data_IF_050240456042
#
_entry.id   IF_050240456042
#
_cell.length_a   1.000
_cell.length_b   1.000
_cell.length_c   1.000
_cell.angle_alpha   90.00
_cell.angle_beta   90.00
_cell.angle_gamma   90.00
#
_symmetry.space_group_name_H-M   'P 1'
#
loop_
_entity.id
_entity.type
_entity.pdbx_description
1 polymer ?
#
# COMPACT_ATOMS: atom_id res chain seq x y z
N UNK A 1 36.33 -5.22 -22.65
CA UNK A 1 35.98 -4.32 -21.35
C UNK A 1 34.16 -3.57 -21.92
N UNK A 2 34.03 -4.50 -20.42
CA UNK A 2 31.99 -3.97 -20.22
C UNK A 2 32.13 -2.06 -20.11
N UNK A 3 31.36 -1.61 -21.19
CA UNK A 3 31.24 -0.05 -20.96
C UNK A 3 30.77 -0.67 -19.67
N UNK A 4 30.76 -0.04 -18.27
CA UNK A 4 29.85 0.62 -17.87
C UNK A 4 28.76 1.07 -17.95
N UNK A 5 27.78 0.45 -17.61
CA UNK A 5 26.17 1.57 -17.87
C UNK A 5 26.14 2.33 -16.92
N UNK A 6 25.57 3.62 -17.17
CA UNK A 6 25.24 4.62 -16.12
C UNK A 6 24.06 3.93 -15.06
N UNK A 7 24.31 4.07 -13.66
CA UNK A 7 23.64 3.77 -12.91
C UNK A 7 22.04 4.34 -13.40
N UNK A 8 21.85 5.07 -14.02
CA UNK A 8 20.67 5.96 -14.60
C UNK A 8 20.22 5.00 -15.44
N UNK A 9 20.76 4.37 -16.33
CA UNK A 9 20.21 3.94 -17.27
C UNK A 9 18.97 2.64 -17.10
N UNK A 10 18.45 2.67 -18.00
CA UNK A 10 17.38 2.14 -17.82
C UNK A 10 16.98 1.03 -19.45
N UNK A 11 16.28 -0.05 -19.50
CA UNK A 11 16.33 -0.59 -20.86
C UNK A 11 14.93 -1.29 -20.75
N UNK A 12 14.32 -0.77 -22.10
CA UNK A 12 12.74 -1.82 -22.77
C UNK A 12 12.97 -3.10 -23.50
N UNK A 13 12.90 -3.99 -22.71
CA UNK A 13 13.05 -5.16 -23.77
C UNK A 13 12.16 -5.26 -24.48
N UNK A 14 10.94 -5.17 -23.79
CA UNK A 14 9.94 -5.80 -24.61
C UNK A 14 8.73 -5.02 -24.45
N UNK A 15 8.06 -4.19 -24.89
CA UNK A 15 6.26 -3.92 -24.95
C UNK A 15 5.25 -4.39 -26.38
N UNK A 16 4.63 -5.38 -26.06
CA UNK A 16 4.30 -5.37 -27.03
C UNK A 16 2.72 -5.21 -26.48
N UNK A 17 1.83 -5.04 -27.44
CA UNK A 17 -0.11 -4.72 -27.56
C UNK A 17 -0.88 -5.78 -28.41
N UNK A 18 -1.17 -6.47 -27.71
CA UNK A 18 -2.04 -7.54 -28.40
C UNK A 18 -3.97 -7.54 -28.51
N UNK A 19 -4.12 -7.80 -30.13
CA UNK A 19 -5.47 -7.35 -29.88
C UNK A 19 -6.42 -8.25 -28.75
N UNK A 20 -7.54 -7.68 -28.59
CA UNK A 20 -8.64 -8.10 -27.59
C UNK A 20 -9.19 -9.35 -28.31
N UNK A 21 -9.42 -9.28 -29.11
CA UNK A 21 -10.31 -10.47 -30.13
C UNK A 21 -9.52 -11.47 -30.71
N UNK A 22 -9.46 -12.92 -30.17
CA UNK A 22 -8.99 -13.74 -31.13
C UNK A 22 -6.92 -13.61 -31.57
N UNK A 23 -6.86 -14.39 -30.43
CA UNK A 23 -5.16 -14.51 -31.33
C UNK A 23 -4.57 -13.63 -31.81
N UNK A 24 -5.17 -12.28 -32.35
CA UNK A 24 -5.23 -11.39 -33.30
C UNK A 24 -3.42 -11.25 -33.62
N UNK A 25 -3.30 -9.92 -34.30
CA UNK A 25 -2.28 -9.24 -34.36
C UNK A 25 -1.89 -8.62 -33.05
N UNK A 26 -0.41 -8.86 -33.05
CA UNK A 26 0.73 -8.58 -32.10
C UNK A 26 1.28 -7.78 -32.49
N UNK A 27 1.30 -6.33 -31.88
CA UNK A 27 2.65 -5.20 -32.35
C UNK A 27 3.23 -4.50 -31.40
N UNK A 28 4.54 -4.89 -31.84
CA UNK A 28 6.14 -4.07 -30.91
C UNK A 28 5.78 -3.09 -31.06
N UNK A 29 5.48 -2.21 -29.95
CA UNK A 29 5.47 -0.67 -29.62
C UNK A 29 6.94 -0.24 -28.34
N UNK A 30 7.88 -0.92 -28.53
CA UNK A 30 9.11 -0.87 -27.65
C UNK A 30 9.96 0.27 -27.98
N UNK A 31 9.95 1.01 -29.59
CA UNK A 31 10.71 1.96 -30.13
C UNK A 31 10.02 2.93 -30.59
N UNK A 32 8.91 3.12 -29.84
CA UNK A 32 7.70 4.24 -30.15
C UNK A 32 7.57 4.88 -28.92
N UNK A 33 7.60 4.11 -27.47
CA UNK A 33 8.29 3.98 -26.08
C UNK A 33 8.73 5.29 -25.75
N UNK A 34 8.50 6.47 -25.14
CA UNK A 34 9.70 7.30 -24.40
C UNK A 34 9.31 7.86 -23.52
N UNK A 35 8.26 7.40 -22.84
CA UNK A 35 8.45 7.59 -20.91
C UNK A 35 7.35 6.20 -20.43
N UNK A 36 8.23 5.51 -19.52
CA UNK A 36 6.78 4.60 -18.58
C UNK A 36 6.89 5.17 -17.57
N UNK A 37 5.86 4.82 -16.63
CA UNK A 37 5.77 5.35 -15.23
C UNK A 37 4.92 4.41 -14.69
N UNK A 38 5.54 3.20 -13.80
CA UNK A 38 4.92 2.42 -13.37
C UNK A 38 4.27 2.97 -11.77
N UNK A 39 3.33 2.28 -10.76
CA UNK A 39 2.93 3.39 -9.68
C UNK A 39 2.32 2.16 -9.24
N UNK A 40 2.90 1.92 -7.64
CA UNK A 40 2.78 0.76 -6.59
C UNK A 40 2.47 1.78 -5.38
N UNK A 41 1.16 1.79 -4.73
CA UNK A 41 1.00 2.63 -3.63
C UNK A 41 0.28 1.63 -1.90
N UNK A 42 0.00 1.47 -0.97
CA UNK A 42 -0.02 0.77 -0.16
C UNK A 42 -1.65 1.41 0.14
N UNK A 43 -1.77 2.38 -0.32
CA UNK A 43 -3.75 2.42 -0.10
C UNK A 43 -3.84 2.11 -1.46
N UNK A 44 -3.83 1.99 -2.52
CA UNK A 44 -4.04 1.87 -3.81
C UNK A 44 -4.49 0.26 -3.83
N UNK A 45 -5.68 -0.53 -3.98
CA UNK A 45 -6.40 -1.78 -4.48
C UNK A 45 -5.40 -2.59 -5.79
N UNK A 46 -4.54 -0.97 -6.84
CA UNK A 46 -4.42 -2.17 -7.96
C UNK A 46 -3.19 -1.09 -8.04
N UNK A 47 -2.46 -2.13 -8.99
CA UNK A 47 -0.71 -1.15 -9.95
C UNK A 47 -1.71 -0.85 -10.97
N UNK A 48 -0.51 0.43 -11.38
CA UNK A 48 -1.07 1.13 -12.48
C UNK A 48 0.02 1.55 -13.57
N UNK A 49 0.16 1.13 -14.61
CA UNK A 49 1.47 1.71 -15.28
C UNK A 49 0.87 2.78 -16.96
N UNK A 50 1.46 3.76 -16.60
CA UNK A 50 1.65 5.39 -17.60
C UNK A 50 2.76 5.11 -18.99
N UNK A 51 2.21 5.08 -19.90
CA UNK A 51 3.52 4.79 -21.12
C UNK A 51 3.14 6.19 -22.43
N UNK A 52 3.74 6.86 -22.29
CA UNK A 52 3.81 8.17 -23.11
C UNK A 52 4.40 7.54 -24.78
N UNK A 53 3.55 7.00 -25.62
CA UNK A 53 4.02 6.69 -27.03
C UNK A 53 3.88 7.93 -28.10
N UNK A 54 5.12 7.91 -28.47
CA UNK A 54 4.89 8.95 -29.95
C UNK A 54 5.55 7.95 -31.07
N UNK A 55 4.67 7.99 -32.48
CA UNK A 55 4.30 7.44 -33.66
C UNK A 55 4.59 8.18 -34.87
N UNK A 56 5.14 7.55 -35.51
CA UNK A 56 5.78 8.42 -37.04
C UNK A 56 4.63 7.69 -38.08
N UNK A 57 4.01 6.77 -37.95
CA UNK A 57 3.38 5.44 -38.25
C UNK A 57 3.80 4.32 -39.16
N UNK A 58 5.38 4.90 -39.10
CA UNK A 58 6.21 3.26 -39.43
C UNK A 58 6.18 2.74 -37.60
N UNK A 59 5.17 1.43 -38.09
CA UNK A 59 4.51 0.30 -37.20
C UNK A 59 5.59 -0.88 -38.11
N UNK A 60 6.53 -1.80 -37.15
CA UNK A 60 7.47 -2.70 -37.49
C UNK A 60 6.02 -3.78 -37.31
N UNK A 61 5.38 -3.64 -37.92
CA UNK A 61 4.53 -5.46 -38.36
C UNK A 61 3.80 -5.75 -39.41
N UNK A 62 3.85 -6.60 -39.51
CA UNK A 62 3.55 -7.60 -41.31
C UNK A 62 2.01 -7.62 -41.42
N UNK A 63 0.83 -6.97 -40.39
CA UNK A 63 -0.34 -7.00 -40.31
C UNK A 63 -0.80 -6.06 -40.21
N UNK A 64 -0.43 -4.53 -39.79
CA UNK A 64 -0.74 -3.30 -39.61
C UNK A 64 -0.77 -2.76 -40.91
N UNK A 65 0.14 -2.63 -41.76
CA UNK A 65 0.10 -1.98 -43.08
C UNK A 65 0.67 -0.46 -42.58
N UNK A 66 1.14 0.36 -42.95
CA UNK A 66 1.55 1.81 -42.85
C UNK A 66 0.37 2.55 -41.76
N UNK A 67 0.14 2.11 -40.94
CA UNK A 67 -0.75 3.16 -40.24
C UNK A 67 -0.46 2.85 -38.91
N UNK A 68 -1.22 4.00 -37.97
CA UNK A 68 -1.06 4.04 -36.52
C UNK A 68 -1.19 3.09 -35.62
N UNK A 69 -0.56 3.24 -34.81
CA UNK A 69 -0.96 1.69 -34.08
C UNK A 69 -2.89 2.36 -33.04
N UNK A 70 -3.31 3.27 -33.37
CA UNK A 70 -4.70 3.53 -32.32
C UNK A 70 -5.22 2.80 -33.45
N UNK A 71 -5.21 3.34 -35.28
CA UNK A 71 -5.70 3.07 -36.43
C UNK A 71 -5.63 1.56 -36.65
N UNK A 72 -4.53 0.87 -36.87
CA UNK A 72 -4.23 -0.61 -37.00
C UNK A 72 -4.43 -1.68 -36.08
N UNK A 73 -4.65 -1.12 -34.63
CA UNK A 73 -4.52 -2.10 -33.70
C UNK A 73 -6.31 -1.60 -33.21
N UNK A 74 -7.04 -0.96 -33.89
CA UNK A 74 -8.40 -0.08 -33.34
C UNK A 74 -8.17 -0.30 -31.83
N UNK A 75 -7.54 0.31 -30.97
CA UNK A 75 -7.35 0.26 -29.45
C UNK A 75 -8.89 1.22 -28.81
N UNK A 76 -9.32 0.42 -28.47
CA UNK A 76 -10.22 0.64 -27.66
C UNK A 76 -10.60 0.09 -26.04
N UNK A 77 -9.97 -0.05 -25.69
CA UNK A 77 -9.38 0.02 -24.26
C UNK A 77 -9.70 -2.06 -24.09
N UNK A 78 -9.18 -2.72 -23.29
CA UNK A 78 -8.69 -4.18 -22.64
C UNK A 78 -7.80 -4.62 -23.32
N UNK A 79 -7.33 -4.13 -24.44
CA UNK A 79 -5.91 -4.70 -25.06
C UNK A 79 -4.99 -5.23 -24.03
N UNK A 80 -4.86 -6.38 -24.17
CA UNK A 80 -3.50 -7.02 -23.01
C UNK A 80 -1.89 -6.57 -23.31
N UNK A 81 -1.35 -6.59 -22.82
CA UNK A 81 -0.37 -5.94 -23.17
C UNK A 81 0.64 -7.12 -22.49
N UNK A 82 1.80 -6.95 -23.27
CA UNK A 82 3.36 -7.69 -22.28
C UNK A 82 4.54 -6.82 -22.56
N UNK A 83 5.18 -6.76 -21.19
CA UNK A 83 5.80 -5.66 -20.99
C UNK A 83 7.09 -6.03 -20.16
N UNK A 84 8.12 -5.91 -20.61
CA UNK A 84 9.68 -6.17 -19.98
C UNK A 84 10.27 -5.01 -20.19
N UNK A 85 10.90 -4.62 -18.96
CA UNK A 85 11.96 -3.31 -18.83
C UNK A 85 13.06 -3.73 -17.61
N UNK A 86 14.04 -3.17 -17.73
CA UNK A 86 14.97 -3.59 -17.06
C UNK A 86 15.58 -2.36 -16.79
N UNK A 87 15.97 -2.03 -15.09
CA UNK A 87 16.77 -1.18 -14.56
C UNK A 87 18.86 -1.71 -15.08
N UNK A 88 19.37 -0.56 -14.35
CA UNK A 88 20.93 -0.73 -14.84
C UNK A 88 21.28 -2.08 -14.53
N UNK A 89 21.07 -2.85 -13.15
CA UNK A 89 21.05 -4.09 -12.57
C UNK A 89 20.59 -4.88 -13.06
N UNK A 90 20.08 -4.94 -14.23
CA UNK A 90 19.18 -6.04 -14.72
C UNK A 90 18.19 -6.58 -13.91
N UNK A 91 17.71 -5.80 -12.84
CA UNK A 91 16.60 -6.03 -12.65
C UNK A 91 15.63 -6.22 -13.22
N UNK A 92 14.32 -6.98 -14.03
CA UNK A 92 13.47 -6.11 -14.33
C UNK A 92 12.19 -6.59 -13.63
N UNK A 93 11.13 -5.68 -14.20
CA UNK A 93 9.85 -5.95 -14.26
C UNK A 93 9.44 -6.50 -15.39
N UNK A 94 8.33 -7.29 -14.81
CA UNK A 94 8.22 -8.54 -16.28
C UNK A 94 6.65 -7.99 -16.08
N UNK A 95 5.70 -7.85 -16.76
CA UNK A 95 4.24 -8.08 -17.08
C UNK A 95 3.81 -9.00 -17.92
N UNK A 96 3.41 -10.04 -17.90
CA UNK A 96 3.20 -11.53 -18.53
C UNK A 96 2.47 -12.16 -18.19
N UNK A 97 1.93 -13.20 -18.72
CA UNK A 97 0.71 -14.29 -18.70
C UNK A 97 -0.08 -13.57 -17.28
N UNK A 98 -0.25 -14.22 -16.27
CA UNK A 98 -1.42 -14.03 -15.07
C UNK A 98 -0.89 -12.13 -14.52
N UNK A 99 0.25 -12.21 -14.81
CA UNK A 99 0.66 -10.67 -14.31
C UNK A 99 0.40 -9.35 -15.31
N UNK A 100 -0.39 -9.92 -16.88
CA UNK A 100 -0.45 -8.89 -17.75
C UNK A 100 -1.45 -7.66 -17.45
N UNK A 101 -0.96 -6.46 -18.06
CA UNK A 101 -1.53 -5.43 -17.75
C UNK A 101 -2.29 -5.47 -19.04
N UNK A 102 -3.42 -4.97 -19.13
CA UNK A 102 -4.48 -4.17 -20.10
C UNK A 102 -4.39 -2.39 -20.02
N UNK A 103 -4.46 -2.22 -21.22
CA UNK A 103 -5.15 -0.92 -21.68
C UNK A 103 -6.58 -0.71 -20.70
N UNK A 104 -6.24 0.35 -20.10
CA UNK A 104 -7.71 0.87 -19.38
C UNK A 104 -8.12 2.36 -20.03
N UNK A 105 -6.98 3.14 -20.63
CA UNK A 105 -7.45 4.33 -21.23
C UNK A 105 -6.55 4.83 -22.01
N UNK A 106 -6.95 5.24 -23.11
CA UNK A 106 -6.10 6.12 -24.02
C UNK A 106 -5.86 7.50 -23.85
N UNK A 107 -5.27 8.87 -23.30
CA UNK A 107 -5.36 10.07 -23.17
C UNK A 107 -4.94 10.99 -23.89
N UNK A 108 -4.69 12.29 -24.12
CA UNK A 108 -3.89 13.24 -24.57
C UNK A 108 -3.42 13.23 -26.18
N UNK A 109 -4.34 12.63 -26.37
CA UNK A 109 -3.76 12.35 -28.54
C UNK A 109 -4.00 14.20 -28.83
N UNK A 110 -3.01 13.95 -29.21
CA UNK A 110 -1.94 14.76 -29.83
C UNK A 110 -1.69 14.44 -31.69
N UNK A 111 -2.45 14.21 -32.59
CA UNK A 111 -2.16 14.28 -34.02
C UNK A 111 -1.71 15.34 -34.69
N UNK A 112 -1.02 14.76 -35.53
CA UNK A 112 0.00 16.05 -36.49
C UNK A 112 0.18 15.33 -37.69
N UNK A 113 1.02 15.91 -38.65
CA UNK A 113 0.97 15.48 -40.46
C UNK A 113 2.18 14.55 -39.92
N UNK A 114 2.86 14.35 -39.09
CA UNK A 114 3.79 13.57 -39.38
C UNK A 114 4.48 12.76 -38.36
N UNK A 115 3.47 12.79 -36.96
CA UNK A 115 3.77 12.22 -35.78
C UNK A 115 2.29 12.42 -35.12
N UNK A 116 2.00 11.21 -34.11
CA UNK A 116 0.93 11.56 -33.50
C UNK A 116 1.63 11.06 -32.21
N UNK A 117 1.22 11.57 -30.69
CA UNK A 117 1.41 11.81 -29.20
C UNK A 117 0.44 11.00 -28.44
N UNK A 118 0.53 10.19 -27.89
CA UNK A 118 -0.79 9.94 -26.57
C UNK A 118 0.16 9.00 -25.34
N UNK A 119 -1.14 9.06 -24.65
CA UNK A 119 -0.48 8.06 -22.95
C UNK A 119 -1.48 7.41 -22.96
N UNK A 120 -1.05 5.90 -22.66
CA UNK A 120 -1.79 4.79 -22.81
C UNK A 120 -1.79 3.78 -21.08
N UNK A 121 -2.72 3.94 -20.43
CA UNK A 121 -2.61 3.85 -19.12
C UNK A 121 -3.77 2.20 -19.22
N UNK A 122 -2.38 1.90 -18.36
CA UNK A 122 -2.71 0.28 -18.01
C UNK A 122 -3.04 -0.28 -16.81
N UNK A 123 -3.86 -0.80 -16.60
CA UNK A 123 -4.03 -1.92 -15.25
C UNK A 123 -4.22 -3.49 -15.05
N UNK A 124 -4.00 -3.59 -14.58
CA UNK A 124 -4.63 -5.20 -14.02
C UNK A 124 -6.40 -5.66 -14.62
N UNK A 125 -6.24 -7.32 -14.80
CA UNK A 125 -7.49 -7.66 -15.04
C UNK A 125 -8.61 -7.58 -14.24
N UNK A 126 -7.85 -7.65 -12.59
CA UNK A 126 -8.75 -8.27 -11.56
C UNK A 126 -9.04 -6.64 -11.33
N UNK A 127 -8.69 -5.23 -11.99
CA UNK A 127 -9.20 -4.17 -11.48
C UNK A 127 -10.77 -4.10 -12.31
N UNK A 128 -10.55 -4.47 -13.76
CA UNK A 128 -11.85 -4.37 -14.21
C UNK A 128 -13.12 -5.58 -13.81
N UNK A 129 -12.38 -6.84 -13.30
CA UNK A 129 -13.30 -7.76 -12.72
C UNK A 129 -14.10 -7.27 -11.30
N UNK A 130 -13.33 -6.19 -10.54
CA UNK A 130 -13.80 -6.02 -9.26
C UNK A 130 -14.48 -5.27 -9.95
N UNK A 131 -14.64 -4.31 -11.29
CA UNK A 131 -15.82 -3.50 -11.29
C UNK A 131 -17.47 -4.45 -11.70
N UNK A 132 -17.13 -5.43 -12.42
CA UNK A 132 -18.32 -6.70 -12.78
C UNK A 132 -18.60 -7.65 -11.82
N UNK A 133 -17.90 -7.42 -10.24
CA UNK A 133 -18.54 -8.35 -9.48
C UNK A 133 -18.92 -8.00 -8.39
N UNK A 134 -20.04 -9.06 -7.27
CA UNK A 134 -20.25 -8.24 -6.19
C UNK A 134 -19.94 -9.37 -5.51
N UNK A 135 -19.88 -9.26 -4.07
CA UNK A 135 -19.70 -9.70 -3.12
C UNK A 135 -21.14 -9.93 -2.05
N UNK A 136 -21.65 -10.86 -2.34
CA UNK A 136 -23.39 -11.30 -1.88
C UNK A 136 -23.53 -12.37 -1.07
N UNK A 137 -22.63 -13.20 -0.90
CA UNK A 137 -22.39 -14.21 0.41
C UNK A 137 -22.46 -13.93 1.41
N UNK A 138 -22.43 -14.96 2.16
CA UNK A 138 -22.57 -15.35 3.66
C UNK A 138 -20.51 -15.60 3.76
N UNK A 139 -19.81 -14.92 4.92
CA UNK A 139 -18.65 -15.21 5.03
C UNK A 139 -18.43 -15.73 6.38
N UNK A 140 -17.60 -16.88 7.07
CA UNK A 140 -17.27 -17.25 8.31
C UNK A 140 -16.22 -17.21 8.16
N UNK A 141 -16.05 -17.19 9.89
CA UNK A 141 -14.01 -17.40 10.44
C UNK A 141 -13.59 -16.59 10.22
N UNK A 142 -12.00 -16.69 9.97
CA UNK A 142 -11.05 -15.87 9.84
C UNK A 142 -11.27 -15.11 8.63
N UNK A 143 -11.00 -13.24 9.21
CA UNK A 143 -10.60 -12.33 8.12
C UNK A 143 -9.86 -12.53 6.85
N UNK A 144 -8.62 -13.24 7.07
CA UNK A 144 -7.72 -13.71 6.32
C UNK A 144 -8.24 -15.12 5.54
N UNK A 145 -8.54 -15.36 5.90
CA UNK A 145 -8.75 -16.89 4.78
C UNK A 145 -10.51 -15.99 4.02
N UNK A 146 -11.02 -15.07 4.49
CA UNK A 146 -12.42 -14.94 3.95
C UNK A 146 -11.87 -13.70 2.50
N UNK A 147 -10.88 -13.09 3.11
CA UNK A 147 -9.95 -12.40 1.93
C UNK A 147 -9.91 -13.57 0.54
N UNK A 148 -8.81 -14.48 1.16
CA UNK A 148 -8.28 -15.47 -0.21
C UNK A 148 -9.50 -15.96 -0.39
N UNK A 149 -10.47 -16.79 0.08
CA UNK A 149 -11.50 -16.75 -0.63
C UNK A 149 -12.49 -15.82 -1.75
N UNK A 150 -12.24 -14.19 -1.44
CA UNK A 150 -12.77 -13.21 -2.39
C UNK A 150 -11.87 -13.16 -3.54
N UNK A 151 -10.55 -12.96 -3.49
CA UNK A 151 -9.77 -12.90 -4.71
C UNK A 151 -9.44 -14.19 -4.79
N UNK A 152 -9.31 -15.57 -4.53
CA UNK A 152 -9.26 -16.38 -5.70
C UNK A 152 -10.77 -17.13 -5.86
N UNK A 153 -11.44 -17.24 -5.33
CA UNK A 153 -12.81 -17.49 -5.58
C UNK A 153 -13.68 -16.75 -6.07
N UNK A 154 -14.93 -17.78 -7.08
CA UNK A 154 -16.02 -17.46 -7.55
C UNK A 154 -16.52 -16.53 -5.90
N UNK A 155 -16.99 -15.15 -6.44
CA UNK A 155 -17.77 -14.13 -5.15
C UNK A 155 -19.27 -14.16 -5.31
N UNK A 156 -19.16 -14.78 -6.82
CA UNK A 156 -20.89 -14.23 -7.34
C UNK A 156 -21.06 -15.66 -8.55
N UNK A 157 -22.50 -15.91 -8.65
CA UNK A 157 -22.39 -17.06 -9.79
C UNK A 157 -21.84 -16.93 -10.98
N UNK A 158 -21.54 -15.73 -11.32
CA UNK A 158 -21.21 -15.39 -12.53
C UNK A 158 -20.47 -14.88 -12.81
N UNK A 159 -19.40 -14.13 -12.15
CA UNK A 159 -17.88 -13.61 -11.98
C UNK A 159 -17.45 -13.18 -10.90
N UNK A 160 -16.39 -13.91 -10.55
CA UNK A 160 -15.34 -13.75 -9.25
C UNK A 160 -13.83 -12.66 -10.07
N UNK A 161 -13.20 -11.91 -9.08
CA UNK A 161 -11.63 -11.85 -9.27
C UNK A 161 -10.88 -13.00 -9.97
N UNK A 162 -11.09 -14.11 -9.03
CA UNK A 162 -10.22 -15.45 -9.89
C UNK A 162 -8.77 -15.02 -9.84
N UNK A 163 -8.24 -14.04 -9.21
CA UNK A 163 -6.79 -14.10 -8.94
C UNK A 163 -5.91 -15.41 -9.17
N UNK A 164 -5.16 -15.19 -10.18
CA UNK A 164 -3.83 -16.37 -10.43
C UNK A 164 -2.86 -15.55 -9.70
N UNK A 165 -2.22 -14.37 -9.65
CA UNK A 165 -1.60 -13.68 -8.71
C UNK A 165 -1.09 -14.29 -7.72
N UNK A 166 0.74 -13.89 -6.90
CA UNK A 166 0.58 -14.57 -5.77
C UNK A 166 -0.30 -13.83 -4.40
N UNK A 167 -0.84 -14.11 -3.57
CA UNK A 167 -1.22 -13.78 -2.44
C UNK A 167 -0.45 -13.72 -1.04
N UNK A 168 -0.04 -13.15 -0.77
CA UNK A 168 0.92 -12.42 0.28
C UNK A 168 -0.21 -11.73 1.86
N UNK A 169 -0.74 -13.03 2.44
CA UNK A 169 -1.81 -12.79 3.52
C UNK A 169 -0.90 -13.09 4.68
N UNK A 170 -1.09 -12.33 5.97
CA UNK A 170 -0.91 -12.28 6.88
C UNK A 170 -2.10 -12.83 7.83
N UNK A 171 -2.22 -14.36 8.61
CA UNK A 171 -3.01 -14.64 9.45
C UNK A 171 -3.17 -13.81 10.29
N UNK A 172 -4.69 -13.83 10.36
CA UNK A 172 -5.90 -12.95 11.54
C UNK A 172 -6.03 -13.68 12.44
N UNK A 173 -5.93 -13.23 13.76
CA UNK A 173 -6.55 -13.86 15.31
C UNK A 173 -8.38 -14.39 15.34
N UNK A 174 -9.33 -13.18 14.94
CA UNK A 174 -10.25 -13.28 15.53
C UNK A 174 -11.21 -13.48 14.35
N UNK A 175 -12.23 -14.21 14.55
CA UNK A 175 -13.60 -14.50 13.66
C UNK A 175 -14.53 -13.40 13.68
N UNK A 176 -14.89 -13.50 12.58
CA UNK A 176 -15.73 -12.30 11.91
C UNK A 176 -16.28 -12.43 10.78
N UNK A 177 -17.94 -12.60 10.97
CA UNK A 177 -18.84 -13.28 10.30
C UNK A 177 -19.57 -11.95 9.43
N UNK A 178 -19.62 -12.32 7.96
CA UNK A 178 -20.04 -10.87 7.56
C UNK A 178 -20.91 -11.65 6.27
N UNK A 179 -21.35 -10.44 5.77
CA UNK A 179 -22.44 -10.55 4.30
C UNK A 179 -21.58 -9.57 3.51
N UNK A 180 -21.18 -9.84 2.41
CA UNK A 180 -20.76 -8.86 1.30
C UNK A 180 -21.71 -7.87 0.73
N UNK A 181 -23.05 -7.46 1.03
CA UNK A 181 -24.11 -6.35 0.88
C UNK A 181 -23.89 -6.24 -0.32
N UNK A 182 -23.60 -6.55 -1.18
CA UNK A 182 -23.58 -6.43 -3.34
C UNK A 182 -22.22 -5.27 -3.08
N UNK A 183 -21.21 -5.51 -2.36
CA UNK A 183 -20.18 -4.58 -2.68
C UNK A 183 -19.15 -4.86 -3.25
N UNK A 184 -18.61 -4.23 -4.08
CA UNK A 184 -17.25 -4.49 -4.93
C UNK A 184 -16.21 -5.17 -4.16
N UNK A 185 -15.49 -6.28 -4.60
CA UNK A 185 -14.71 -7.15 -3.89
C UNK A 185 -13.27 -6.20 -3.05
N UNK A 186 -12.48 -5.74 -3.70
CA UNK A 186 -11.51 -4.76 -3.08
C UNK A 186 -12.34 -4.14 -2.44
N UNK A 187 -13.08 -3.18 -2.24
CA UNK A 187 -13.85 -2.06 -1.28
C UNK A 187 -14.11 -3.17 -0.15
N UNK A 188 -14.41 -4.53 -0.41
CA UNK A 188 -14.90 -5.20 0.95
C UNK A 188 -13.52 -5.84 2.15
N UNK A 189 -12.21 -5.68 1.12
CA UNK A 189 -11.05 -6.71 1.21
C UNK A 189 -10.34 -5.06 1.86
N UNK A 190 -10.63 -3.66 1.81
CA UNK A 190 -10.11 -2.89 2.55
C UNK A 190 -10.76 -2.63 3.64
N UNK A 191 -12.35 -2.34 3.72
CA UNK A 191 -13.00 -2.34 5.09
C UNK A 191 -12.79 -3.65 5.73
N UNK A 192 -12.46 -4.97 4.92
CA UNK A 192 -12.17 -6.17 6.22
C UNK A 192 -10.98 -5.64 7.25
N UNK A 193 -9.78 -5.03 6.29
CA UNK A 193 -8.34 -4.68 6.55
C UNK A 193 -8.95 -3.95 8.15
N UNK A 194 -9.30 -2.67 8.35
CA UNK A 194 -9.70 -2.28 9.18
C UNK A 194 -10.09 -2.74 10.74
N UNK A 195 -10.58 -4.08 10.22
CA UNK A 195 -11.35 -4.84 11.31
C UNK A 195 -10.21 -6.13 11.50
N UNK A 196 -9.49 -6.28 11.00
CA UNK A 196 -8.03 -7.14 11.08
C UNK A 196 -6.89 -7.10 12.62
N UNK A 197 -7.05 -8.07 12.70
CA UNK A 197 -6.12 -8.20 14.13
C UNK A 197 -4.76 -9.64 13.67
N UNK A 198 -3.92 -9.13 13.76
CA UNK A 198 -2.87 -9.73 13.44
C UNK A 198 -2.86 -11.15 14.11
N UNK A 199 -2.69 -12.33 14.02
CA UNK A 199 -2.88 -13.70 14.98
C UNK A 199 -1.23 -13.82 15.34
N UNK A 200 -0.21 -13.54 14.88
CA UNK A 200 1.05 -13.61 15.37
C UNK A 200 1.42 -12.30 15.60
N UNK A 201 0.92 -12.27 17.47
CA UNK A 201 1.90 -11.04 17.56
C UNK A 201 3.43 -11.22 17.90
N UNK A 202 4.19 -10.38 17.05
CA UNK A 202 5.51 -10.29 17.38
C UNK A 202 6.02 -9.23 18.81
N UNK A 203 7.10 -8.42 18.71
CA UNK A 203 7.02 -8.01 20.35
C UNK A 203 5.88 -6.92 20.29
N UNK A 204 5.39 -6.21 19.15
CA UNK A 204 4.33 -5.13 18.61
C UNK A 204 3.48 -5.11 19.21
N UNK A 205 2.71 -5.94 19.93
CA UNK A 205 1.57 -5.92 20.66
C UNK A 205 0.15 -6.27 20.01
N UNK A 206 0.22 -6.92 18.56
CA UNK A 206 -0.76 -7.07 17.84
C UNK A 206 -2.05 -5.94 18.04
N UNK A 207 -1.36 -5.08 16.94
CA UNK A 207 -2.55 -3.79 16.97
C UNK A 207 -2.97 -4.09 15.74
N UNK A 208 -4.16 -3.78 16.22
CA UNK A 208 -5.62 -3.76 14.85
C UNK A 208 -4.99 -2.57 13.57
N UNK A 209 -5.20 -2.80 12.57
CA UNK A 209 -5.07 -2.34 11.26
C UNK A 209 -3.90 -3.24 10.55
N UNK A 210 -4.68 -3.45 8.87
CA UNK A 210 -4.22 -4.11 7.79
C UNK A 210 -4.18 -2.96 6.62
N UNK A 211 -3.53 -3.76 6.02
CA UNK A 211 -3.60 -2.86 4.26
C UNK A 211 -3.99 -3.83 3.29
N UNK A 212 -4.54 -3.64 2.87
CA UNK A 212 -4.63 -4.16 1.28
C UNK A 212 -4.71 -3.72 -0.08
N UNK A 213 -2.97 -3.94 -0.56
CA UNK A 213 -3.19 -3.43 -1.86
C UNK A 213 -2.14 -4.71 -3.13
N UNK A 214 -1.75 -3.51 -3.87
CA UNK A 214 -0.80 -4.60 -4.51
C UNK A 214 0.24 -4.17 -5.10
N UNK A 215 0.83 -4.99 -5.51
CA UNK A 215 2.53 -4.90 -5.84
C UNK A 215 2.80 -5.52 -7.72
N UNK A 216 3.67 -5.38 -8.37
CA UNK A 216 3.92 -6.31 -8.71
C UNK A 216 4.23 -7.46 -8.93
N UNK A 217 4.60 -7.89 -7.52
CA UNK A 217 5.00 -9.42 -6.67
C UNK A 217 3.66 -9.88 -6.42
N UNK A 218 2.64 -9.32 -6.42
CA UNK A 218 0.85 -10.12 -6.29
C UNK A 218 0.43 -9.12 -5.41
N UNK A 219 -1.05 -9.68 -4.80
CA UNK A 219 -1.67 -9.07 -3.91
C UNK A 219 -1.11 -8.76 -2.30
N UNK A 220 -1.26 -8.21 -1.48
CA UNK A 220 -0.49 -7.70 -0.27
C UNK A 220 -1.83 -7.54 0.72
N UNK A 221 -2.04 -8.85 1.54
CA UNK A 221 -3.06 -7.82 3.35
C UNK A 221 -2.12 -8.22 4.28
N UNK A 222 -1.10 -6.99 4.80
CA UNK A 222 -0.49 -7.44 5.73
C UNK A 222 -1.29 -6.52 7.18
N UNK A 223 -0.50 -6.75 8.07
CA UNK A 223 -0.77 -5.97 9.01
C UNK A 223 0.60 -5.18 8.89
N UNK A 224 0.09 -3.56 9.38
CA UNK A 224 0.94 -2.71 9.70
C UNK A 224 2.16 -2.98 10.42
N UNK A 225 1.86 -3.11 11.40
CA UNK A 225 2.73 -3.92 12.25
C UNK A 225 3.87 -5.11 11.93
N UNK A 226 3.76 -5.75 11.12
CA UNK A 226 4.45 -6.74 10.38
C UNK A 226 4.92 -6.46 9.26
N UNK A 227 4.69 -4.94 8.83
CA UNK A 227 5.35 -4.30 7.73
C UNK A 227 6.33 -3.38 8.13
N UNK A 228 6.32 -3.15 9.39
CA UNK A 228 7.30 -2.15 9.87
C UNK A 228 8.16 -3.30 11.25
N UNK A 229 7.45 -4.07 11.31
CA UNK A 229 8.93 -5.39 11.84
C UNK A 229 9.77 -5.93 10.97
N UNK A 230 11.63 -5.36 11.49
CA UNK A 230 12.55 -5.97 10.64
C UNK A 230 13.19 -7.12 10.77
N UNK A 231 12.10 -7.88 11.59
CA UNK A 231 12.40 -9.23 11.84
C UNK A 231 11.64 -10.33 10.48
N UNK A 232 10.50 -9.25 10.00
CA UNK A 232 9.47 -9.59 9.36
C UNK A 232 9.54 -9.46 8.25
N UNK A 233 9.52 -8.54 7.89
CA UNK A 233 10.19 -7.44 6.62
C UNK A 233 11.78 -6.95 6.83
N UNK A 234 12.39 -7.62 5.92
CA UNK A 234 14.09 -7.20 6.17
C UNK A 234 14.27 -5.69 5.36
N UNK A 235 14.69 -5.25 5.82
CA UNK A 235 15.33 -3.89 5.29
C UNK A 235 15.93 -4.14 3.84
N UNK A 236 15.39 -3.38 2.89
CA UNK A 236 15.99 -3.75 1.31
C UNK A 236 17.35 -2.96 0.37
N UNK A 237 17.39 -2.08 1.56
CA UNK A 237 18.60 -1.12 1.21
C UNK A 237 19.17 0.22 2.49
N UNK A 238 20.46 0.56 1.92
CA UNK A 238 20.62 1.62 2.39
C UNK A 238 20.61 2.90 1.76
N UNK A 239 20.12 4.09 2.10
CA UNK A 239 19.76 5.21 0.87
C UNK A 239 21.22 6.07 1.65
N UNK A 240 21.55 6.86 1.27
CA UNK A 240 22.45 8.69 1.79
C UNK A 240 22.67 9.36 0.92
N UNK A 241 22.19 10.60 1.51
CA UNK A 241 22.15 11.74 0.50
C UNK A 241 23.54 12.24 1.22
N UNK A 242 23.95 12.63 0.26
CA UNK A 242 25.64 13.17 -0.09
C UNK A 242 25.71 14.16 -0.98
N UNK A 243 26.19 15.53 -0.33
CA UNK A 243 26.61 16.45 -1.67
C UNK A 243 27.89 16.77 -2.26
N UNK A 244 28.53 15.51 -2.11
CA UNK A 244 29.78 15.55 -2.66
C UNK A 244 29.92 14.55 -3.78
N UNK A 245 30.16 15.21 -4.77
CA UNK A 245 30.49 14.62 -6.60
C UNK A 245 31.27 13.43 -6.62
N UNK A 246 31.70 12.86 -5.17
CA UNK A 246 32.39 11.25 -5.19
C UNK A 246 31.38 10.69 -4.69
N UNK A 247 31.32 10.10 -5.78
CA UNK A 247 30.81 8.73 -6.13
C UNK A 247 31.15 7.40 -4.91
N UNK A 248 30.16 6.99 -4.04
CA UNK A 248 30.77 6.00 -3.20
C UNK A 248 30.78 4.54 -4.43
N UNK A 249 31.95 4.29 -4.16
CA UNK A 249 32.03 2.74 -4.75
C UNK A 249 30.85 2.04 -4.48
N UNK A 250 29.88 1.73 -5.71
CA UNK A 250 28.47 1.27 -5.51
C UNK A 250 27.35 2.15 -5.28
N UNK A 251 27.39 2.70 -6.02
CA UNK A 251 26.19 4.11 -6.81
C UNK A 251 24.95 4.20 -6.17
N UNK A 252 24.40 2.67 -5.50
CA UNK A 252 23.09 2.25 -5.58
C UNK A 252 22.44 2.94 -4.52
N UNK A 253 23.13 2.97 -3.15
CA UNK A 253 22.60 3.77 -2.23
C UNK A 253 22.41 5.21 -1.83
N UNK A 254 22.82 5.79 -3.39
CA UNK A 254 22.69 7.48 -3.63
C UNK A 254 21.35 8.04 -3.31
N UNK A 255 20.82 8.91 -2.54
CA UNK A 255 19.26 9.59 -2.56
C UNK A 255 19.97 10.86 -3.63
N UNK A 256 19.21 11.01 -5.00
CA UNK A 256 19.71 11.97 -5.61
C UNK A 256 19.06 13.24 -5.42
N UNK A 257 17.26 13.25 -4.69
CA UNK A 257 17.04 14.27 -3.99
C UNK A 257 16.24 13.79 -3.00
N UNK A 258 15.66 14.80 -2.45
CA UNK A 258 14.92 14.57 -1.31
C UNK A 258 13.81 15.48 -0.96
N UNK A 259 12.96 15.37 -0.15
CA UNK A 259 12.08 16.14 0.24
C UNK A 259 11.39 15.45 1.55
N UNK A 260 11.27 16.37 2.76
CA UNK A 260 11.38 15.95 4.23
C UNK A 260 10.10 17.14 4.39
N UNK A 261 8.84 16.03 5.08
CA UNK A 261 7.69 16.58 4.64
C UNK A 261 7.14 16.73 5.99
N UNK A 262 7.40 18.26 6.85
CA UNK A 262 7.29 17.87 8.70
C UNK A 262 6.13 18.41 8.85
N UNK A 263 5.13 18.13 8.45
CA UNK A 263 3.88 18.91 8.72
C UNK A 263 3.16 18.48 10.08
N UNK A 264 4.42 18.91 11.16
CA UNK A 264 3.67 19.30 12.77
C UNK A 264 3.14 20.35 12.76
N UNK A 265 1.40 20.01 12.39
CA UNK A 265 0.17 20.45 12.27
C UNK A 265 -0.48 20.08 14.35
N UNK A 266 0.33 20.64 15.23
CA UNK A 266 -0.10 20.55 16.54
C UNK A 266 -2.23 20.34 16.85
N UNK A 267 -2.54 21.38 15.99
CA UNK A 267 -4.15 21.67 15.83
C UNK A 267 -4.79 20.48 15.05
N UNK A 268 -4.05 20.40 13.91
CA UNK A 268 -5.02 19.02 13.18
C UNK A 268 -4.68 17.95 13.59
N UNK A 269 -3.66 17.36 14.55
CA UNK A 269 -3.64 16.54 15.48
C UNK A 269 -4.49 16.67 16.55
N UNK A 270 -4.95 17.25 17.66
CA UNK A 270 -5.76 17.75 18.32
C UNK A 270 -7.13 17.71 17.72
N UNK A 271 -7.43 18.00 16.58
CA UNK A 271 -8.79 17.72 15.59
C UNK A 271 -8.97 16.03 15.96
N UNK A 272 -7.86 15.65 14.77
CA UNK A 272 -7.93 13.96 14.68
C UNK A 272 -8.14 13.43 15.77
N UNK A 273 -7.58 13.68 16.71
CA UNK A 273 -7.51 12.73 17.74
C UNK A 273 -6.23 11.45 18.32
N UNK A 274 -5.25 12.47 17.40
CA UNK A 274 -4.12 11.73 17.43
C UNK A 274 -3.27 11.33 19.06
N UNK A 275 -3.60 11.91 19.61
CA UNK A 275 -3.06 11.99 21.27
C UNK A 275 -4.42 11.16 21.97
N UNK A 276 -4.99 11.70 22.30
CA UNK A 276 -6.29 11.25 22.95
C UNK A 276 -7.75 11.62 22.55
N UNK A 277 -8.42 10.49 22.40
CA UNK A 277 -9.72 9.96 21.91
C UNK A 277 -10.50 9.60 22.73
N UNK A 278 -11.58 10.03 22.42
CA UNK A 278 -13.18 9.23 23.27
C UNK A 278 -14.06 9.04 22.31
N UNK A 279 -14.46 7.43 22.22
CA UNK A 279 -15.68 7.14 21.52
C UNK A 279 -16.90 6.74 21.58
N UNK A 280 -17.55 6.95 21.79
CA UNK A 280 -19.05 6.67 22.29
C UNK A 280 -19.23 5.15 20.76
N UNK A 281 -19.60 4.27 21.74
CA UNK A 281 -20.37 3.16 20.50
C UNK A 281 -21.62 3.07 21.19
N UNK A 282 -22.35 3.38 20.27
CA UNK A 282 -23.71 2.38 20.38
C UNK A 282 -24.40 1.09 20.09
N UNK A 283 -24.58 0.04 21.30
CA UNK A 283 -24.89 -1.14 20.70
C UNK A 283 -26.36 -1.25 20.27
N UNK A 284 -27.01 -1.15 19.59
CA UNK A 284 -28.17 -1.26 18.98
C UNK A 284 -29.07 -2.76 19.40
N UNK A 285 -28.50 -3.71 19.68
CA UNK A 285 -29.08 -5.08 19.69
C UNK A 285 -29.32 -4.98 21.64
N UNK A 286 -28.58 -4.78 21.96
CA UNK A 286 -28.40 -4.53 23.96
C UNK A 286 -29.11 -3.31 24.19
N UNK A 287 -29.43 -2.49 23.22
CA UNK A 287 -29.85 -0.97 23.62
C UNK A 287 -29.17 -0.74 24.96
N UNK A 288 -27.63 -0.44 24.54
CA UNK A 288 -26.80 0.07 25.64
C UNK A 288 -25.79 0.85 24.94
N UNK A 289 -24.95 1.51 25.82
CA UNK A 289 -23.45 2.30 25.10
C UNK A 289 -22.50 2.17 26.05
N UNK A 290 -21.33 2.08 25.13
CA UNK A 290 -20.05 1.86 26.11
C UNK A 290 -19.03 2.69 25.29
N UNK A 291 -18.53 3.31 26.69
CA UNK A 291 -17.33 4.15 26.18
C UNK A 291 -15.98 3.92 26.31
N UNK A 292 -14.91 4.06 24.98
CA UNK A 292 -13.73 3.56 25.27
C UNK A 292 -13.19 5.10 24.95
N UNK A 293 -11.92 5.38 25.85
CA UNK A 293 -10.80 6.54 25.66
C UNK A 293 -9.43 5.89 25.06
N UNK A 294 -9.21 6.68 24.38
CA UNK A 294 -7.83 5.97 23.81
C UNK A 294 -6.93 7.06 24.31
N UNK A 295 -5.68 6.51 24.46
CA UNK A 295 -4.60 8.05 25.07
C UNK A 295 -3.18 7.30 24.17
N UNK A 296 -2.67 8.25 23.57
CA UNK A 296 -0.78 7.82 23.60
C UNK A 296 -0.30 7.69 24.93
N UNK A 297 -0.55 8.24 26.03
CA UNK A 297 0.43 8.42 27.17
C UNK A 297 -0.31 7.02 27.84
N UNK A 298 0.79 6.26 28.39
CA UNK A 298 0.69 5.22 29.52
C UNK A 298 0.51 5.58 30.58
N UNK A 299 0.32 6.79 31.17
CA UNK A 299 -0.19 6.87 32.44
C UNK A 299 -1.79 7.37 32.81
N UNK A 300 -2.40 7.51 31.43
CA UNK A 300 -3.83 8.27 31.36
C UNK A 300 -5.05 7.24 31.54
N UNK A 301 -4.59 6.25 32.36
CA UNK A 301 -5.50 5.35 32.36
C UNK A 301 -6.67 4.42 31.75
N UNK A 302 -6.35 4.87 30.45
CA UNK A 302 -6.76 4.31 29.27
C UNK A 302 -7.09 2.80 29.07
N UNK A 303 -7.79 2.17 28.97
CA UNK A 303 -8.25 0.70 28.39
C UNK A 303 -7.45 -0.14 27.86
N UNK A 304 -6.40 0.62 27.28
CA UNK A 304 -6.12 0.41 25.56
C UNK A 304 -4.71 0.61 25.32
N UNK A 305 -4.23 0.78 26.12
CA UNK A 305 -2.37 -0.03 25.86
C UNK A 305 -2.17 -1.43 25.52
N UNK A 306 -2.93 -2.46 25.73
CA UNK A 306 -2.94 -3.73 25.13
C UNK A 306 -3.48 -3.47 23.89
N UNK A 307 -2.66 -4.81 23.03
CA UNK A 307 -3.39 -4.76 21.74
C UNK A 307 -4.67 -5.30 21.73
N UNK A 308 -4.95 -5.46 20.81
CA UNK A 308 -6.78 -5.93 20.12
C UNK A 308 -6.61 -7.51 20.12
N UNK A 309 -5.09 -8.08 20.01
CA UNK A 309 -5.67 -9.39 19.62
C UNK A 309 -4.42 -9.64 20.77
N UNK A 310 -3.80 -9.54 22.18
CA UNK A 310 -3.03 -9.54 23.23
C UNK A 310 -3.50 -8.66 24.42
N UNK A 311 -2.48 -9.05 25.06
CA UNK A 311 -2.58 -8.64 26.51
C UNK A 311 -1.42 -7.82 26.75
N UNK A 312 -0.63 -7.91 25.64
CA UNK A 312 0.80 -7.09 25.74
C UNK A 312 0.76 -5.37 25.48
N UNK A 313 1.50 -4.91 25.86
CA UNK A 313 1.20 -3.38 25.74
C UNK A 313 1.36 -3.15 24.43
N UNK A 314 1.04 -1.84 23.53
CA UNK A 314 1.17 -1.57 22.27
C UNK A 314 2.72 -0.92 22.67
N UNK A 315 3.64 -1.49 21.82
CA UNK A 315 4.67 -1.17 21.34
C UNK A 315 4.69 -0.25 20.18
N UNK A 316 5.61 0.72 19.84
CA UNK A 316 5.71 1.34 18.54
C UNK A 316 6.89 0.42 17.64
N UNK A 317 6.38 0.39 16.55
CA UNK A 317 7.14 -0.63 15.35
C UNK A 317 8.99 -0.46 15.09
N UNK A 318 9.04 1.00 15.63
CA UNK A 318 10.09 1.28 15.74
C UNK A 318 10.73 1.10 17.03
N UNK A 319 11.25 0.61 18.19
CA UNK A 319 12.28 0.50 19.16
C UNK A 319 13.17 1.77 19.19
N UNK A 320 13.28 2.62 18.08
CA UNK A 320 14.26 3.64 17.99
C UNK A 320 13.88 4.99 17.76
N UNK A 321 12.05 4.77 18.00
CA UNK A 321 11.76 6.72 18.23
C UNK A 321 10.95 7.09 19.20
N UNK A 322 10.83 8.03 19.21
CA UNK A 322 9.75 8.39 19.99
C UNK A 322 8.58 8.72 19.07
N UNK A 323 6.85 8.53 19.92
CA UNK A 323 5.83 8.56 19.12
C UNK A 323 5.51 9.98 19.27
N UNK A 324 4.94 10.84 17.78
CA UNK A 324 4.50 11.65 17.61
C UNK A 324 3.45 11.85 18.73
N UNK A 325 4.20 13.04 19.25
CA UNK A 325 3.75 13.34 20.33
C UNK A 325 4.80 13.05 21.95
N UNK A 326 5.59 12.75 21.96
CA UNK A 326 6.31 12.65 23.15
C UNK A 326 7.23 13.63 23.56
N UNK A 327 7.14 14.53 22.65
CA UNK A 327 7.52 15.98 22.76
C UNK A 327 6.59 17.32 22.96
N UNK A 328 5.72 16.40 23.03
CA UNK A 328 4.63 17.86 23.06
C UNK A 328 3.94 17.42 24.49
N UNK A 329 4.03 19.36 25.05
CA UNK A 329 3.34 19.15 26.57
C UNK A 329 2.34 18.53 26.68
N UNK A 330 2.31 17.92 28.16
CA UNK A 330 1.23 17.49 28.79
C UNK A 330 -0.25 17.82 28.64
N UNK A 331 -0.16 19.29 28.45
CA UNK A 331 -1.43 19.58 28.80
C UNK A 331 -2.20 19.46 27.50
N UNK A 332 -1.38 19.27 26.22
CA UNK A 332 -1.89 19.07 24.92
C UNK A 332 -2.42 17.61 24.25
N UNK A 333 -1.70 17.15 25.38
CA UNK A 333 -1.28 15.80 25.25
C UNK A 333 -2.30 14.86 25.33
N UNK A 334 -2.37 14.87 26.84
CA UNK A 334 -3.16 14.19 27.95
C UNK A 334 -4.97 14.13 27.99
N UNK A 335 -5.47 15.50 27.72
CA UNK A 335 -6.77 15.65 27.15
C UNK A 335 -7.44 14.94 26.03
N UNK A 336 -8.38 14.45 26.21
CA UNK A 336 -9.28 14.14 25.32
C UNK A 336 -9.51 15.59 24.65
N UNK A 337 -9.14 15.46 23.59
CA UNK A 337 -9.60 16.13 22.29
C UNK A 337 -10.34 16.24 21.12
N UNK A 338 -10.78 14.96 20.74
CA UNK A 338 -11.88 14.14 19.57
C UNK A 338 -12.25 13.22 20.68
N UNK A 339 -14.01 14.08 20.30
CA UNK A 339 -15.39 12.80 20.74
C UNK A 339 -16.01 12.20 19.43
N UNK A 340 -15.64 11.05 19.23
CA UNK A 340 -16.56 10.34 18.38
C UNK A 340 -17.74 9.55 18.27
N UNK A 341 -18.41 9.07 17.73
CA UNK A 341 -20.06 8.28 18.20
C UNK A 341 -19.90 7.23 16.74
N UNK A 342 -19.64 5.81 17.94
CA UNK A 342 -19.53 4.62 16.38
C UNK A 342 -21.07 4.03 16.97
N UNK A 343 -21.73 3.19 15.94
CA UNK A 343 -22.25 1.80 15.68
C UNK A 343 -21.16 0.61 16.31
N UNK A 344 -21.93 -0.01 17.36
CA UNK A 344 -21.04 -1.96 17.68
C UNK A 344 -21.08 -2.03 16.06
N UNK A 345 -20.42 -2.58 15.89
CA UNK A 345 -20.21 -4.06 14.68
C UNK A 345 -20.06 -5.14 15.25
N UNK A 346 -20.83 -6.21 15.50
CA UNK A 346 -20.64 -7.50 16.00
C UNK A 346 -20.72 -8.66 14.86
N UNK A 347 -20.57 -7.97 13.54
CA UNK A 347 -20.88 -9.10 12.44
C UNK A 347 -22.39 -9.50 12.25
N UNK A 348 -22.46 -10.52 11.52
CA UNK A 348 -23.69 -11.24 11.58
C UNK A 348 -23.77 -12.43 12.45
N UNK A 349 -25.10 -13.48 12.61
CA UNK A 349 -25.09 -13.86 13.35
C UNK A 349 -24.18 -14.95 13.11
N UNK A 350 -23.36 -16.19 14.15
CA UNK A 350 -22.87 -17.48 13.44
C UNK A 350 -23.95 -18.45 13.20
N UNK A 351 -23.57 -19.39 11.93
CA UNK A 351 -24.71 -20.37 11.53
C UNK A 351 -25.34 -21.55 12.60
N UNK A 352 -26.44 -21.98 12.65
CA UNK A 352 -26.82 -22.59 13.28
C UNK A 352 -27.46 -21.88 14.99
N UNK A 353 -27.64 -20.72 15.05
CA UNK A 353 -27.55 -19.60 16.39
C UNK A 353 -28.63 -18.53 15.64
N UNK A 354 -29.72 -18.95 16.75
CA UNK A 354 -30.93 -17.97 16.93
C UNK A 354 -30.59 -16.30 17.54
N UNK A 355 -31.28 -15.65 17.39
CA UNK A 355 -31.36 -14.17 17.97
C UNK A 355 -31.18 -14.29 19.60
N UNK A 356 -31.80 -15.07 19.82
CA UNK A 356 -32.14 -15.20 21.89
C UNK A 356 -31.02 -15.73 22.18
N UNK A 357 -30.53 -16.78 21.84
CA UNK A 357 -28.96 -17.56 21.90
C UNK A 357 -28.20 -16.34 21.58
N UNK A 358 -28.22 -15.62 20.96
CA UNK A 358 -26.96 -15.03 20.54
C UNK A 358 -27.03 -13.63 21.74
N UNK A 359 -28.13 -13.06 21.88
CA UNK A 359 -28.18 -12.21 22.80
C UNK A 359 -27.78 -12.41 23.82
N UNK A 360 -28.27 -13.80 25.05
CA UNK A 360 -28.03 -14.38 26.07
C UNK A 360 -26.28 -14.70 25.77
N UNK A 361 -25.65 -15.09 24.82
CA UNK A 361 -24.30 -15.47 24.86
C UNK A 361 -23.60 -14.06 25.05
N UNK A 362 -24.01 -12.46 24.46
CA UNK A 362 -23.44 -11.22 24.52
C UNK A 362 -23.61 -11.17 25.99
N UNK A 363 -24.82 -11.04 26.63
CA UNK A 363 -25.15 -10.37 27.94
C UNK A 363 -24.28 -11.66 29.41
N UNK A 364 -23.96 -12.43 28.85
CA UNK A 364 -23.55 -13.48 29.74
C UNK A 364 -21.84 -13.37 29.25
N UNK A 365 -20.99 -13.73 28.60
CA UNK A 365 -19.79 -13.60 28.27
C UNK A 365 -19.10 -12.23 27.02
N UNK A 366 -19.71 -10.78 27.32
CA UNK A 366 -19.32 -10.48 25.84
C UNK A 366 -17.77 -10.39 25.02
N UNK A 367 -17.09 -10.66 25.74
CA UNK A 367 -15.58 -10.46 25.11
C UNK A 367 -15.22 -11.77 25.05
N UNK A 368 -15.92 -12.98 25.07
CA UNK A 368 -15.15 -13.99 24.25
C UNK A 368 -16.12 -14.98 23.21
N UNK A 369 -17.09 -14.53 22.87
CA UNK A 369 -17.92 -15.48 21.33
C UNK A 369 -18.23 -14.47 20.87
N UNK A 370 -17.98 -13.28 20.78
CA UNK A 370 -17.96 -12.26 19.71
C UNK A 370 -17.23 -11.42 19.33
N UNK A 371 -17.10 -10.84 18.08
CA UNK A 371 -15.64 -10.04 17.88
C UNK A 371 -16.02 -8.97 18.49
N UNK A 372 -15.29 -8.42 19.64
CA UNK A 372 -15.15 -6.94 20.63
C UNK A 372 -14.64 -5.70 19.42
N UNK A 373 -15.27 -5.48 18.19
CA UNK A 373 -15.02 -4.10 17.63
C UNK A 373 -14.84 -3.05 18.05
N UNK A 374 -14.85 -2.81 19.44
CA UNK A 374 -14.89 -1.29 20.06
C UNK A 374 -13.54 -1.22 20.10
N UNK A 375 -12.48 -1.65 20.77
CA UNK A 375 -11.27 -1.70 20.34
C UNK A 375 -10.62 -1.34 19.42
N UNK A 376 -10.48 -2.28 18.48
CA UNK A 376 -10.09 -2.93 16.83
C UNK A 376 -10.59 -1.71 16.78
N UNK A 377 -11.56 -1.34 16.29
CA UNK A 377 -11.89 0.20 15.40
C UNK A 377 -11.32 1.36 16.22
N UNK A 378 -11.09 1.50 17.24
CA UNK A 378 -10.47 2.93 17.83
C UNK A 378 -8.72 2.63 17.75
N UNK A 379 -8.26 1.45 17.88
CA UNK A 379 -6.70 0.89 17.59
C UNK A 379 -6.43 0.93 15.99
N UNK A 380 -7.42 0.69 15.31
CA UNK A 380 -7.17 0.44 13.85
C UNK A 380 -7.05 2.06 13.26
N UNK A 381 -7.93 2.99 13.71
CA UNK A 381 -8.35 4.20 13.25
C UNK A 381 -6.65 4.68 13.68
N UNK A 382 -6.15 4.91 15.02
CA UNK A 382 -5.03 5.24 15.44
C UNK A 382 -4.14 5.27 15.10
N UNK A 383 -3.76 3.75 14.29
CA UNK A 383 -2.91 3.14 13.54
C UNK A 383 -2.61 3.52 12.18
N UNK A 384 -3.68 4.13 11.67
CA UNK A 384 -3.86 4.58 10.04
C UNK A 384 -2.78 5.94 10.47
N UNK A 385 -3.46 6.90 11.02
CA UNK A 385 -3.29 8.16 11.58
C UNK A 385 -1.32 8.35 11.91
N UNK A 386 -1.41 7.13 12.68
CA UNK A 386 0.10 7.22 13.44
C UNK A 386 0.91 7.07 12.22
N UNK A 387 0.85 6.41 11.66
CA UNK A 387 1.63 5.88 10.02
C UNK A 387 1.89 7.32 9.16
N UNK A 388 1.35 7.77 8.86
CA UNK A 388 1.55 8.78 8.29
C UNK A 388 2.40 9.98 8.94
N UNK A 389 2.42 9.89 10.41
CA UNK A 389 3.12 10.88 11.00
C UNK A 389 4.57 11.90 10.43
N UNK A 390 5.53 10.96 9.71
CA UNK A 390 6.46 11.75 9.08
C UNK A 390 6.47 11.20 7.58
N UNK A 391 6.92 12.17 6.48
CA UNK A 391 6.77 11.74 5.49
C UNK A 391 7.78 12.77 4.68
N UNK A 392 8.97 11.24 3.70
CA UNK A 392 9.71 11.61 3.30
C UNK A 392 9.84 11.36 1.44
N UNK A 393 10.20 12.42 0.69
CA UNK A 393 9.81 11.80 -0.77
C UNK A 393 11.11 11.84 -0.74
N UNK A 394 11.74 10.89 -1.61
CA UNK A 394 13.05 10.48 -2.17
C UNK A 394 13.16 10.34 -3.55
N UNK A 395 14.27 10.58 -4.62
CA UNK A 395 14.44 9.45 -5.35
C UNK A 395 15.37 9.19 -6.16
N UNK A 396 15.81 7.75 -5.83
CA UNK A 396 16.90 7.14 -6.32
C UNK A 396 16.89 6.65 -7.72
N UNK A 397 18.30 6.46 -8.24
CA UNK A 397 18.45 5.59 -9.44
C UNK A 397 17.30 4.39 -9.40
N UNK A 398 17.04 3.94 -10.39
CA UNK A 398 15.94 3.25 -10.59
C UNK A 398 16.64 1.43 -9.77
N UNK A 399 15.57 1.36 -8.99
CA UNK A 399 15.55 -0.40 -8.55
C UNK A 399 14.05 -0.49 -8.24
N UNK A 400 14.23 -1.85 -9.26
CA UNK A 400 13.02 -2.34 -9.78
C UNK A 400 12.56 -3.69 -8.77
N UNK A 401 12.93 -4.02 -7.78
CA UNK A 401 13.44 -4.81 -6.87
C UNK A 401 12.42 -4.19 -5.86
N UNK A 402 12.48 -2.86 -5.46
CA UNK A 402 11.35 -2.29 -4.43
C UNK A 402 9.92 -2.56 -4.80
N UNK A 403 9.29 -2.74 -3.59
CA UNK A 403 8.25 -2.22 -4.04
C UNK A 403 7.39 -1.71 -2.88
N UNK A 404 6.38 -1.14 -2.83
CA UNK A 404 4.99 -0.72 -1.75
C UNK A 404 5.11 -2.01 -0.65
N UNK A 405 5.64 -1.10 0.66
CA UNK A 405 5.47 -1.73 2.01
C UNK A 405 6.51 -2.40 2.41
N UNK A 406 7.68 -2.10 1.64
CA UNK A 406 9.50 -2.78 1.84
C UNK A 406 9.93 -1.73 2.71
N UNK A 407 11.02 -2.01 3.43
CA UNK A 407 11.52 -1.30 4.35
C UNK A 407 12.69 -0.95 3.78
N UNK A 408 12.88 0.44 3.84
CA UNK A 408 14.59 0.58 3.42
C UNK A 408 14.91 1.66 4.66
N UNK A 409 16.95 1.99 4.52
CA UNK A 409 17.29 2.28 5.83
C UNK A 409 17.62 3.79 5.21
N UNK A 410 17.57 5.25 5.53
CA UNK A 410 17.88 6.52 4.93
C UNK A 410 18.65 6.76 5.84
N UNK A 411 19.46 7.93 5.38
CA UNK A 411 20.53 8.82 6.17
C UNK A 411 20.25 9.90 5.72
N UNK A 412 20.28 11.22 6.51
CA UNK A 412 20.23 12.74 5.62
C UNK A 412 20.92 13.63 6.40
N UNK A 413 21.89 14.69 5.22
CA UNK A 413 22.39 15.43 6.31
C UNK A 413 21.90 16.33 7.91
N UNK A 414 22.57 16.76 8.91
CA UNK A 414 22.75 17.18 10.01
C UNK A 414 23.09 18.52 9.29
N UNK A 415 22.35 20.05 9.53
CA UNK A 415 22.73 21.17 8.98
C UNK A 415 23.42 21.49 10.31
N UNK A 416 24.90 21.72 10.28
CA UNK A 416 25.73 21.99 11.55
C UNK A 416 27.15 22.57 11.08
N UNK A 417 28.21 23.66 11.74
CA UNK A 417 28.48 24.64 11.36
C UNK A 417 29.78 23.80 11.51
N UNK A 418 30.05 22.58 12.18
CA UNK A 418 31.20 21.66 12.16
C UNK A 418 31.61 20.66 11.07
N UNK A 419 32.70 20.58 10.62
CA UNK A 419 32.92 20.10 9.29
C UNK A 419 33.18 18.42 9.24
N UNK A 420 32.72 17.51 10.64
CA UNK A 420 32.15 16.13 10.76
C UNK A 420 31.24 16.31 11.63
N UNK A 421 29.95 16.38 10.51
CA UNK A 421 28.41 16.53 10.91
C UNK A 421 27.75 15.16 11.06
N UNK A 422 27.71 14.54 11.99
CA UNK A 422 26.65 13.07 12.12
C UNK A 422 25.53 13.21 11.33
N UNK A 423 25.29 12.30 10.61
CA UNK A 423 23.78 12.26 10.11
C UNK A 423 22.73 12.70 11.20
N UNK A 424 21.77 13.26 10.74
CA UNK A 424 20.24 13.98 11.25
C UNK A 424 20.16 12.38 11.89
N UNK A 425 20.18 12.03 13.22
CA UNK A 425 19.42 11.82 13.79
C UNK A 425 18.18 11.49 14.23
N UNK A 426 17.36 12.72 13.67
CA UNK A 426 15.96 13.13 13.67
C UNK A 426 15.24 12.35 12.65
N UNK A 427 15.68 12.60 11.02
CA UNK A 427 15.32 12.26 10.00
C UNK A 427 15.98 10.66 9.66
N UNK A 428 16.97 10.69 10.25
CA UNK A 428 17.58 9.11 9.31
C UNK A 428 16.62 8.04 10.19
N UNK A 429 16.70 6.98 9.28
CA UNK A 429 16.45 5.57 10.38
C UNK A 429 15.72 5.05 8.86
N UNK A 430 14.90 3.89 9.59
CA UNK A 430 14.17 2.45 9.19
C UNK A 430 12.84 3.60 8.39
N UNK A 431 12.23 3.46 7.29
CA UNK A 431 11.34 3.85 6.56
C UNK A 431 10.56 2.81 5.62
N UNK A 432 9.08 2.94 5.81
CA UNK A 432 8.41 2.34 5.16
C UNK A 432 8.27 2.67 3.94
N UNK A 433 8.13 2.17 2.47
CA UNK A 433 7.81 2.41 1.21
C UNK A 433 6.18 2.23 1.23
N UNK A 434 5.83 3.88 1.06
CA UNK A 434 3.78 3.73 1.18
C UNK A 434 3.88 4.07 -0.74
N UNK A 435 4.36 4.75 -1.26
CA UNK A 435 4.45 4.53 -2.53
C UNK A 435 5.46 4.84 -3.43
N UNK A 436 5.50 4.55 -4.50
CA UNK A 436 6.65 4.39 -5.41
C UNK A 436 6.05 4.39 -6.78
N UNK A 437 7.04 5.09 -8.06
CA UNK A 437 7.33 5.42 -9.26
C UNK A 437 8.17 4.96 -9.80
N UNK A 438 8.13 4.30 -10.79
CA UNK A 438 9.48 3.30 -11.39
C UNK A 438 9.22 4.60 -12.56
N UNK A 439 10.18 5.04 -12.90
CA UNK A 439 10.41 5.99 -13.89
C UNK A 439 11.06 5.79 -14.97
N UNK A 440 11.02 5.13 -16.35
CA UNK A 440 12.43 5.07 -17.46
C UNK A 440 11.89 5.90 -18.73
N UNK A 441 12.84 6.62 -19.21
CA UNK A 441 12.70 7.40 -19.73
C UNK A 441 13.45 6.53 -21.22
N UNK A 442 13.71 7.63 -22.37
CA UNK A 442 14.92 6.70 -23.31
C UNK A 442 16.37 7.22 -22.93
N UNK A 443 16.35 8.33 -21.94
CA UNK A 443 18.25 8.33 -21.38
C UNK A 443 18.21 7.74 -20.19
N UNK A 444 16.88 8.04 -19.01
CA UNK A 444 17.18 7.76 -17.85
C UNK A 444 16.09 6.94 -17.04
N UNK A 445 16.82 6.13 -15.87
CA UNK A 445 15.74 5.37 -15.43
C UNK A 445 15.81 5.68 -13.08
N UNK A 446 14.82 6.50 -13.07
CA UNK A 446 14.43 6.95 -11.08
C UNK A 446 13.49 5.64 -10.96
N UNK A 447 13.67 5.84 -9.61
CA UNK A 447 12.62 5.33 -8.63
C UNK A 447 12.29 6.38 -7.70
N UNK A 448 11.23 7.08 -7.35
CA UNK A 448 10.88 8.21 -7.06
C UNK A 448 10.24 6.94 -5.84
N UNK A 449 9.88 7.87 -4.19
CA UNK A 449 9.75 6.79 -3.13
C UNK A 449 9.16 7.84 -2.14
N UNK A 450 7.69 7.31 -1.97
CA UNK A 450 7.42 8.30 -0.90
C UNK A 450 7.32 7.57 0.31
N UNK A 451 8.13 7.85 1.33
CA UNK A 451 8.52 7.10 2.64
C UNK A 451 7.64 7.84 4.04
N UNK A 452 7.42 6.54 4.93
CA UNK A 452 6.59 6.81 6.06
C UNK A 452 6.88 6.08 7.31
N UNK A 453 7.05 7.04 8.29
CA UNK A 453 7.53 6.38 9.62
C UNK A 453 6.62 6.84 10.74
N UNK A 454 6.34 6.02 11.56
CA UNK A 454 5.09 6.37 12.60
C UNK A 454 5.99 6.80 13.83
N UNK A 455 7.71 6.90 13.95
CA UNK A 455 8.06 7.36 15.09
C UNK A 455 9.23 8.44 14.83
N UNK A 456 9.28 9.37 15.42
CA UNK A 456 10.66 10.27 15.55
C UNK A 456 11.87 9.33 16.90
N UNK A 457 13.17 10.23 15.80
CA UNK A 457 14.08 10.07 16.26
C UNK A 457 14.86 8.48 15.81
N UNK A 458 16.50 8.79 15.94
CA UNK A 458 16.86 7.50 16.00
C UNK A 458 17.05 6.84 17.30
N UNK A 459 16.87 5.74 17.74
CA UNK A 459 17.71 5.28 18.99
C UNK A 459 19.00 4.62 18.22
N UNK A 460 20.07 5.82 18.92
CA UNK A 460 21.38 4.59 19.08
C UNK A 460 21.26 3.43 19.38
N UNK A 461 21.80 1.80 18.28
CA UNK A 461 21.95 0.70 18.83
C UNK A 461 22.16 0.63 19.74
#
# INVERSE_FOLDING_TARGET
>A
MATKQSSRSGNIRKFELHQAKNNGTTIDISGAVTEIKYYEDILSNSVSLSAIIVETGETDGDNVGNRGILDGLPVRGGEPSTIHIEDHDGTSLKFKGDSKLYVNRVRNVISGTSKDVYVLDFVPRELFANEQCRVVKRYDGKISENIKKILEKDTSKSAGIKTKKKLNIDETNLEYNFIGNDRKPFYVCTWLASKAVPAKVGKLGGIAGFLFYETHKGYNFRSIDVLFDTKQNKVKGRYIFTNTDDEPTGYDGKILDYGIDRDIDLQNNLVIGAYANRTLFFDFYAMNYKVRNFSVDESGGADNNEGAGSKDKIETAGKSGSFPGDTVADEFRKPVSRLMTRVKDVGTLPPGKDWEEQLKAWKDKPDKETYDSTKIMVQSVMRYNQMFAIKINITIAANFDLCAGDLIYCEFPQISTEPNTPTNQQSGGIYMISSLCHRLTTRDAYTSLTLVRDTFGKKSS
#
